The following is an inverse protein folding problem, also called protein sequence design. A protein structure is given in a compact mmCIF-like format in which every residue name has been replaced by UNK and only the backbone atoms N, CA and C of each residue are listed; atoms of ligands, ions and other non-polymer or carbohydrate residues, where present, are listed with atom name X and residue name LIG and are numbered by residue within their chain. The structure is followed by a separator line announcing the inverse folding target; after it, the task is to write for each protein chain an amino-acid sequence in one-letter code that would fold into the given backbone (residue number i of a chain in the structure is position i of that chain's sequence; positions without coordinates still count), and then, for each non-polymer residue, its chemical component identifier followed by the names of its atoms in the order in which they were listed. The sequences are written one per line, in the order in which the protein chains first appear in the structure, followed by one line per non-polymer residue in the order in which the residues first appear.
data_IF_700936197244
#
_entry.id   IF_700936197244
#
_cell.length_a   1.000
_cell.length_b   1.000
_cell.length_c   1.000
_cell.angle_alpha   90.00
_cell.angle_beta   90.00
_cell.angle_gamma   90.00
#
_symmetry.space_group_name_H-M   'P 1'
#
loop_
_entity.id
_entity.type
_entity.pdbx_description
1 polymer ?
#
# COMPACT_ATOMS: atom_id res chain seq x y z
N UNK A 1 8.38 -2.35 7.09
CA UNK A 1 9.51 -3.51 6.59
C UNK A 1 10.56 -3.73 7.24
N UNK A 2 11.31 -4.33 7.46
CA UNK A 2 13.36 -3.98 7.75
C UNK A 2 13.47 -3.20 6.73
N UNK A 3 14.43 -2.33 7.11
CA UNK A 3 15.15 -1.25 6.64
C UNK A 3 16.81 -1.39 6.00
N UNK A 4 16.81 -2.89 5.84
CA UNK A 4 17.93 -3.55 4.86
C UNK A 4 17.85 -3.93 4.04
N UNK A 5 18.30 -3.41 2.83
CA UNK A 5 17.40 -3.75 1.86
C UNK A 5 17.06 -5.53 1.50
N UNK A 6 18.63 -6.05 1.93
CA UNK A 6 18.54 -7.82 1.78
C UNK A 6 17.46 -8.35 2.45
N UNK A 7 17.01 -8.04 3.85
CA UNK A 7 15.76 -8.09 4.48
C UNK A 7 14.59 -8.08 3.93
N UNK A 8 14.86 -7.38 3.09
CA UNK A 8 13.09 -7.21 2.31
C UNK A 8 13.19 -8.01 1.35
N UNK A 9 13.91 -8.17 0.46
CA UNK A 9 13.99 -9.15 -0.44
C UNK A 9 13.74 -11.04 0.17
N UNK A 10 14.17 -10.73 1.26
CA UNK A 10 14.00 -12.52 2.37
C UNK A 10 12.87 -12.67 2.88
N UNK A 11 11.79 -11.47 2.72
CA UNK A 11 10.31 -11.15 3.35
C UNK A 11 10.59 -11.10 4.46
N UNK A 12 11.12 -10.38 5.12
CA UNK A 12 11.05 -9.31 6.46
C UNK A 12 10.11 -7.77 6.20
N UNK A 13 9.35 -8.30 4.98
CA UNK A 13 8.00 -7.09 5.03
C UNK A 13 6.43 -7.34 5.06
N UNK A 14 6.02 -6.13 5.68
CA UNK A 14 4.32 -6.47 5.83
C UNK A 14 3.90 -5.44 5.52
N UNK A 15 2.56 -5.25 5.02
CA UNK A 15 1.68 -3.59 4.90
C UNK A 15 0.57 -4.17 6.16
N UNK A 16 -0.31 -3.14 6.02
CA UNK A 16 -1.16 -3.08 6.53
C UNK A 16 -2.32 -2.58 5.55
N UNK A 17 -3.09 -2.89 5.49
CA UNK A 17 -4.39 -2.62 4.78
C UNK A 17 -5.68 -1.97 5.71
N UNK A 18 -5.49 -0.28 5.54
CA UNK A 18 -6.58 0.25 6.25
C UNK A 18 -7.81 0.61 4.98
N UNK A 19 -8.76 0.22 5.72
CA UNK A 19 -10.05 0.52 5.17
C UNK A 19 -10.81 1.77 5.31
N UNK A 20 -11.42 1.95 4.11
CA UNK A 20 -12.02 3.58 4.22
C UNK A 20 -13.08 3.70 5.51
N UNK A 21 -13.09 4.79 5.49
CA UNK A 21 -14.01 5.70 7.18
C UNK A 21 -15.06 5.36 6.54
N UNK A 22 -16.22 6.34 7.72
CA UNK A 22 -17.47 6.81 6.85
C UNK A 22 -17.46 8.25 6.58
N UNK A 23 -16.61 9.08 6.74
CA UNK A 23 -16.79 10.31 6.20
C UNK A 23 -15.88 10.25 4.79
N UNK A 24 -16.05 11.50 3.93
CA UNK A 24 -15.57 11.24 2.30
C UNK A 24 -13.98 11.80 2.62
N UNK A 25 -13.92 12.76 3.63
CA UNK A 25 -11.90 12.59 3.48
C UNK A 25 -11.41 10.79 4.24
N UNK A 26 -11.78 10.07 4.90
CA UNK A 26 -11.52 8.96 5.07
C UNK A 26 -11.82 7.86 4.16
N UNK A 27 -11.65 8.04 3.03
CA UNK A 27 -12.23 7.24 1.53
C UNK A 27 -10.76 7.62 0.57
N UNK A 28 -10.43 6.52 0.05
CA UNK A 28 -8.79 6.96 -0.86
C UNK A 28 -9.86 7.51 -1.99
N UNK A 29 -9.20 7.90 -3.23
CA UNK A 29 -9.77 8.42 -4.72
C UNK A 29 -9.50 6.90 -5.23
N UNK A 30 -10.47 6.81 -6.33
CA UNK A 30 -9.77 5.86 -7.33
C UNK A 30 -8.73 6.33 -8.25
N UNK A 31 -7.98 5.06 -8.25
CA UNK A 31 -6.62 4.56 -9.40
C UNK A 31 -6.67 5.64 -10.18
N UNK A 32 -5.38 6.09 -10.56
CA UNK A 32 -5.12 6.97 -11.71
C UNK A 32 -5.41 6.06 -13.45
N UNK A 33 -6.05 6.81 -14.44
CA UNK A 33 -6.16 5.77 -15.24
C UNK A 33 -5.06 5.46 -16.01
N UNK A 34 -3.73 5.93 -16.06
CA UNK A 34 -2.33 5.37 -16.58
C UNK A 34 -1.11 4.53 -15.44
N UNK A 35 -2.56 3.83 -14.72
CA UNK A 35 -1.46 3.20 -13.41
C UNK A 35 -1.34 1.55 -14.34
N UNK A 36 0.14 1.28 -14.27
CA UNK A 36 0.95 0.34 -14.75
C UNK A 36 -0.30 -1.31 -14.91
N UNK A 37 -0.23 -2.21 -15.65
CA UNK A 37 -0.56 -3.26 -15.68
C UNK A 37 0.00 -4.50 -14.99
N UNK A 38 -0.52 -4.90 -14.03
CA UNK A 38 0.08 -6.45 -13.15
C UNK A 38 0.66 -7.10 -14.11
#
# INVERSE_FOLDING_TARGET
HCHLEIHLTWGLSMAFLTLNGNEPNQTLPPPPPDYPKC
#
